data_IF_533711200819
#
_entry.id   IF_533711200819
#
_cell.length_a   1.000
_cell.length_b   1.000
_cell.length_c   1.000
_cell.angle_alpha   90.00
_cell.angle_beta   90.00
_cell.angle_gamma   90.00
#
_symmetry.space_group_name_H-M   'P 1'
#
loop_
_entity.id
_entity.type
_entity.pdbx_description
1 polymer ?
#
# COMPACT_ATOMS: atom_id res chain seq x y z
N UNK A 1 -17.20 -72.26 -51.16
CA UNK A 1 -16.54 -71.53 -49.74
C UNK A 1 -15.71 -70.58 -50.29
N UNK A 2 -16.44 -69.50 -50.09
CA UNK A 2 -15.97 -67.49 -50.30
C UNK A 2 -15.63 -66.88 -48.73
N UNK A 3 -14.60 -66.53 -49.12
CA UNK A 3 -13.80 -65.72 -47.69
C UNK A 3 -14.62 -64.60 -47.49
N UNK A 4 -14.62 -63.98 -46.36
CA UNK A 4 -14.57 -62.53 -45.86
C UNK A 4 -14.57 -62.94 -43.90
N UNK A 5 -13.24 -62.29 -43.76
CA UNK A 5 -12.28 -61.77 -42.70
C UNK A 5 -13.10 -60.37 -42.32
N UNK A 6 -13.41 -60.21 -41.28
CA UNK A 6 -14.37 -58.73 -41.21
C UNK A 6 -12.83 -58.52 -39.86
N UNK A 7 -12.35 -57.42 -40.04
CA UNK A 7 -11.37 -56.69 -39.36
C UNK A 7 -12.03 -55.49 -38.75
N UNK A 8 -12.03 -55.64 -37.31
CA UNK A 8 -12.31 -55.09 -36.10
C UNK A 8 -11.51 -53.64 -36.17
N UNK A 9 -11.54 -52.89 -36.62
CA UNK A 9 -10.54 -51.59 -36.12
C UNK A 9 -10.84 -50.82 -34.76
N UNK A 10 -10.01 -50.95 -33.80
CA UNK A 10 -10.08 -50.43 -32.88
C UNK A 10 -9.87 -48.65 -33.09
N UNK A 11 -10.51 -47.94 -32.81
CA UNK A 11 -10.38 -46.40 -32.37
C UNK A 11 -10.14 -45.95 -31.00
N UNK A 12 -8.69 -45.64 -31.19
CA UNK A 12 -8.73 -45.34 -29.69
C UNK A 12 -9.14 -43.96 -29.35
N UNK A 13 -9.75 -43.15 -29.26
CA UNK A 13 -10.09 -41.85 -29.22
C UNK A 13 -9.65 -40.97 -27.64
N UNK A 14 -8.48 -41.30 -28.03
CA UNK A 14 -7.92 -40.03 -26.73
C UNK A 14 -8.36 -39.10 -26.26
N UNK A 15 -9.25 -38.95 -25.32
CA UNK A 15 -9.78 -37.88 -24.63
C UNK A 15 -8.80 -36.79 -23.96
N UNK A 16 -8.54 -35.92 -24.79
CA UNK A 16 -7.74 -34.71 -24.35
C UNK A 16 -8.87 -33.88 -23.26
N UNK A 17 -9.10 -34.32 -22.03
CA UNK A 17 -9.12 -33.80 -20.66
C UNK A 17 -8.66 -32.31 -20.82
N UNK A 18 -8.93 -31.10 -21.51
CA UNK A 18 -8.86 -29.79 -21.51
C UNK A 18 -9.60 -29.33 -19.71
N UNK A 19 -8.36 -28.61 -18.86
CA UNK A 19 -8.82 -28.56 -17.68
C UNK A 19 -9.19 -27.29 -17.65
N UNK A 20 -10.93 -26.84 -17.69
CA UNK A 20 -11.57 -26.02 -17.77
C UNK A 20 -11.56 -25.18 -16.50
N UNK A 21 -10.68 -23.88 -16.34
CA UNK A 21 -10.05 -23.22 -14.97
C UNK A 21 -11.38 -22.61 -14.83
N UNK A 22 -12.21 -22.89 -14.20
CA UNK A 22 -13.74 -22.87 -13.31
C UNK A 22 -13.12 -21.17 -12.37
N UNK A 23 -13.45 -20.30 -12.48
CA UNK A 23 -13.16 -19.03 -12.09
C UNK A 23 -13.89 -19.18 -10.80
N UNK A 24 -13.32 -19.52 -9.57
CA UNK A 24 -14.01 -19.68 -8.01
C UNK A 24 -14.16 -17.69 -7.59
N UNK A 25 -16.32 -18.32 -7.99
CA UNK A 25 -16.45 -17.23 -6.90
C UNK A 25 -16.24 -17.03 -5.48
N UNK A 26 -15.20 -16.08 -5.33
CA UNK A 26 -14.46 -15.80 -3.85
C UNK A 26 -16.49 -14.85 -2.69
N UNK A 27 -16.91 -15.30 -2.03
CA UNK A 27 -17.89 -14.45 -1.57
C UNK A 27 -16.85 -13.73 -0.14
N UNK A 28 -16.52 -12.25 -0.60
CA UNK A 28 -16.20 -11.34 0.65
C UNK A 28 -17.01 -10.85 1.56
N UNK A 29 -17.31 -11.02 3.32
CA UNK A 29 -17.95 -10.77 3.88
C UNK A 29 -16.79 -9.36 4.17
N UNK A 30 -17.62 -8.57 4.93
CA UNK A 30 -17.05 -7.25 5.29
C UNK A 30 -17.05 -7.06 6.56
N UNK A 31 -16.46 -6.51 8.15
CA UNK A 31 -14.95 -6.31 7.63
C UNK A 31 -14.56 -7.41 6.70
N UNK A 32 -13.39 -7.21 6.52
CA UNK A 32 -12.35 -8.49 6.23
C UNK A 32 -11.61 -8.25 7.47
N UNK A 33 -10.67 -7.49 7.98
CA UNK A 33 -10.85 -7.24 9.57
C UNK A 33 -11.16 -6.22 10.55
N UNK A 34 -11.59 -7.52 11.21
CA UNK A 34 -12.65 -6.85 12.61
C UNK A 34 -11.77 -5.78 13.48
N UNK A 35 -12.43 -4.67 14.16
CA UNK A 35 -11.59 -4.36 15.29
C UNK A 35 -10.39 -3.03 14.67
N UNK A 36 -9.94 -2.66 15.81
CA UNK A 36 -9.30 -1.51 15.32
C UNK A 36 -8.10 -1.73 14.33
N UNK A 37 -8.35 -1.61 13.19
CA UNK A 37 -7.51 -2.02 11.50
C UNK A 37 -7.82 -0.20 10.34
N UNK A 38 -7.67 0.84 11.27
CA UNK A 38 -7.62 2.03 10.13
C UNK A 38 -6.76 1.97 9.13
N UNK A 39 -7.02 2.76 8.13
CA UNK A 39 -5.91 3.14 6.71
C UNK A 39 -5.46 1.85 6.08
N UNK A 40 -6.14 1.06 5.81
CA UNK A 40 -5.98 -0.08 5.41
C UNK A 40 -5.00 0.56 3.72
N UNK A 41 -3.64 -0.11 3.82
CA UNK A 41 -2.86 -0.02 2.54
C UNK A 41 -2.55 -1.38 1.81
N UNK A 42 -2.39 -1.60 0.64
CA UNK A 42 -2.55 -2.42 0.55
C UNK A 42 -1.41 -2.59 -1.21
N UNK A 43 -1.15 -3.95 -1.08
CA UNK A 43 -0.54 -4.38 -1.94
C UNK A 43 -0.19 -5.62 -2.71
N UNK A 44 -0.44 -5.90 -3.69
CA UNK A 44 0.07 -7.50 -4.50
C UNK A 44 1.64 -7.19 -4.92
N UNK A 45 2.34 -8.68 -4.72
CA UNK A 45 3.50 -9.30 -5.39
C UNK A 45 2.94 -10.61 -5.62
N UNK A 46 3.23 -10.65 -7.36
CA UNK A 46 3.00 -11.99 -7.79
C UNK A 46 1.57 -12.48 -7.27
N UNK A 47 1.38 -13.42 -6.30
CA UNK A 47 -0.28 -14.34 -6.31
C UNK A 47 -0.50 -13.82 -4.78
N UNK A 48 0.47 -12.97 -3.89
CA UNK A 48 0.41 -13.01 -2.75
C UNK A 48 -0.55 -11.78 -2.43
N UNK A 49 -0.96 -11.08 -1.77
CA UNK A 49 -1.62 -9.63 -1.36
C UNK A 49 -0.92 -9.41 0.46
N UNK A 50 -0.15 -8.31 0.29
CA UNK A 50 0.22 -7.95 1.81
C UNK A 50 -0.93 -6.37 2.11
N UNK A 51 -1.23 -6.14 3.23
CA UNK A 51 -1.77 -5.59 3.93
C UNK A 51 -1.09 -4.52 4.95
N UNK A 52 -0.94 -3.53 5.43
CA UNK A 52 -1.00 -2.48 6.50
C UNK A 52 -1.89 -1.53 7.32
N UNK A 53 -2.18 -1.27 8.39
CA UNK A 53 -2.61 -0.08 9.15
C UNK A 53 -1.84 0.68 9.63
N UNK A 54 -2.58 1.56 10.20
CA UNK A 54 -2.14 2.56 11.24
C UNK A 54 -2.19 1.74 12.44
N UNK A 55 -1.64 2.34 13.31
CA UNK A 55 -1.83 2.21 14.99
C UNK A 55 -1.77 2.89 15.88
N UNK A 56 -1.59 4.24 15.63
CA UNK A 56 -1.03 5.03 16.30
C UNK A 56 -0.33 5.05 17.49
N UNK A 57 0.17 5.27 18.73
CA UNK A 57 1.44 5.28 19.17
C UNK A 57 1.30 3.99 20.06
N UNK A 58 0.26 2.47 19.70
CA UNK A 58 0.30 0.85 20.47
C UNK A 58 1.50 0.27 19.57
N UNK A 59 2.46 -0.41 20.48
CA UNK A 59 3.51 -1.44 20.16
C UNK A 59 3.18 -2.50 20.31
N UNK A 60 3.59 -3.46 19.64
CA UNK A 60 4.37 -3.34 17.86
C UNK A 60 3.55 -2.57 16.96
N UNK A 61 4.01 -1.76 16.44
CA UNK A 61 3.05 -0.88 15.51
C UNK A 61 3.14 -0.99 13.87
N UNK A 62 2.26 -0.90 13.15
CA UNK A 62 1.72 -1.00 11.58
C UNK A 62 1.93 -2.68 11.62
N UNK A 63 0.25 -3.16 12.18
CA UNK A 63 0.70 -4.60 11.36
C UNK A 63 0.44 -4.99 9.79
N UNK A 64 1.18 -6.18 9.86
CA UNK A 64 1.40 -6.50 8.65
C UNK A 64 0.99 -7.90 8.01
N UNK A 65 -0.67 -7.77 7.29
CA UNK A 65 -1.01 -8.68 6.49
C UNK A 65 -0.84 -9.76 5.77
N UNK A 66 -1.23 -11.07 5.59
CA UNK A 66 -1.26 -11.70 4.21
C UNK A 66 -2.55 -12.41 4.04
N UNK A 67 -2.14 -12.26 2.66
CA UNK A 67 -3.57 -13.04 2.04
C UNK A 67 -3.48 -13.59 0.57
N UNK A 68 -3.72 -14.68 0.56
CA UNK A 68 -3.82 -14.98 -1.22
C UNK A 68 -5.27 -15.23 -1.64
N UNK A 69 -6.16 -14.60 -1.16
CA UNK A 69 -7.82 -14.59 -1.68
C UNK A 69 -8.63 -13.47 -1.26
N UNK A 70 -7.61 -12.29 -0.81
CA UNK A 70 -8.28 -10.86 -0.63
C UNK A 70 -9.31 -11.38 0.69
N UNK A 71 -9.65 -12.43 1.20
CA UNK A 71 -10.84 -13.11 2.15
C UNK A 71 -10.19 -13.18 3.79
N UNK A 72 -9.33 -13.80 3.34
CA UNK A 72 -8.26 -14.78 4.82
C UNK A 72 -7.23 -14.00 5.00
N UNK A 73 -7.31 -13.67 6.24
CA UNK A 73 -5.64 -12.48 6.07
C UNK A 73 -4.95 -13.18 7.43
N UNK A 74 -3.71 -13.78 7.63
CA UNK A 74 -3.05 -13.80 8.75
C UNK A 74 -1.73 -12.10 8.86
N UNK A 75 -2.14 -12.18 10.40
CA UNK A 75 -0.88 -11.20 10.64
C UNK A 75 0.36 -11.92 10.49
N UNK A 76 1.56 -11.56 10.35
CA UNK A 76 2.30 -11.90 9.21
C UNK A 76 3.52 -11.40 10.13
N UNK A 77 3.83 -10.13 10.60
CA UNK A 77 4.72 -9.12 11.76
C UNK A 77 3.81 -7.78 12.02
N UNK A 78 4.75 -6.79 12.30
CA UNK A 78 4.76 -5.63 12.70
C UNK A 78 5.81 -4.68 11.88
N UNK A 79 5.67 -3.86 11.08
CA UNK A 79 6.82 -2.87 10.65
C UNK A 79 7.47 -2.24 11.70
N UNK A 80 6.71 -1.30 12.72
CA UNK A 80 7.52 -0.95 13.83
C UNK A 80 7.66 -2.06 15.15
N UNK A 81 8.50 -2.70 15.66
CA UNK A 81 8.58 -3.84 16.83
C UNK A 81 9.68 -3.79 17.65
N UNK A 82 10.83 -3.17 17.37
CA UNK A 82 11.87 -2.70 17.85
C UNK A 82 11.86 -0.82 18.43
N UNK A 83 12.43 -1.02 20.36
CA UNK A 83 12.74 0.24 20.89
C UNK A 83 13.70 1.14 19.88
N UNK A 84 14.34 0.11 18.97
CA UNK A 84 15.14 1.04 17.89
C UNK A 84 15.25 1.85 16.77
N UNK A 85 13.58 1.65 16.62
CA UNK A 85 12.88 2.34 14.95
C UNK A 85 11.77 2.96 15.91
N UNK A 86 11.49 3.02 17.13
CA UNK A 86 10.46 4.40 17.47
C UNK A 86 10.21 4.03 18.73
N UNK A 87 10.36 4.83 20.16
CA UNK A 87 9.75 4.68 21.41
C UNK A 87 8.41 5.49 21.45
N UNK A 88 7.41 5.29 21.85
CA UNK A 88 6.00 5.81 21.94
C UNK A 88 5.90 6.56 23.43
N UNK A 89 6.73 6.47 24.62
CA UNK A 89 6.63 6.52 25.61
C UNK A 89 6.41 7.94 26.04
N UNK A 90 5.06 7.70 26.90
CA UNK A 90 4.77 9.19 26.96
C UNK A 90 3.69 10.20 25.92
N UNK A 91 3.58 9.34 24.92
CA UNK A 91 2.59 9.78 23.34
C UNK A 91 1.30 9.53 24.14
N UNK A 92 0.00 10.94 23.66
CA UNK A 92 -1.67 10.47 23.19
C UNK A 92 -1.51 9.06 22.58
N UNK A 93 -2.76 8.47 23.12
CA UNK A 93 -3.01 6.89 23.04
C UNK A 93 -3.41 7.37 21.28
N UNK A 94 -4.09 8.39 21.06
CA UNK A 94 -4.35 8.50 19.25
C UNK A 94 -3.37 9.33 18.25
N UNK A 95 -1.93 9.55 19.01
CA UNK A 95 -1.14 10.14 18.20
C UNK A 95 -0.23 9.50 17.82
N UNK A 96 1.11 9.49 17.59
CA UNK A 96 2.30 8.35 17.30
C UNK A 96 2.18 8.11 15.25
N UNK A 97 1.60 7.06 14.85
CA UNK A 97 1.84 6.61 13.27
C UNK A 97 0.49 6.46 12.94
N UNK A 98 0.40 7.50 11.90
CA UNK A 98 -0.95 7.46 10.97
C UNK A 98 -1.04 6.55 10.02
N UNK A 99 -1.68 6.91 9.00
CA UNK A 99 -2.12 5.99 7.72
C UNK A 99 -0.39 5.60 7.20
N UNK A 100 -0.17 4.73 7.01
CA UNK A 100 0.71 4.01 6.60
C UNK A 100 0.68 4.11 4.91
N UNK A 101 1.07 3.84 3.91
CA UNK A 101 1.59 3.04 2.71
C UNK A 101 1.82 2.41 2.22
N UNK A 102 1.50 1.59 2.14
CA UNK A 102 2.87 0.35 1.44
C UNK A 102 3.09 0.31 -0.19
N UNK A 103 4.20 0.23 -0.64
CA UNK A 103 4.80 -0.40 -2.22
C UNK A 103 5.41 -1.18 -1.69
N UNK A 104 5.53 -1.97 -3.13
CA UNK A 104 6.56 -2.74 -3.59
C UNK A 104 7.87 -2.29 -5.20
N UNK A 105 8.90 -2.36 -4.71
CA UNK A 105 9.62 -2.24 -6.20
C UNK A 105 10.59 -3.18 -6.25
N UNK A 106 11.14 -3.59 -7.38
CA UNK A 106 12.71 -4.33 -7.75
C UNK A 106 13.02 -5.10 -6.12
N UNK A 107 12.10 -6.40 -5.86
CA UNK A 107 12.68 -7.11 -4.87
C UNK A 107 12.25 -6.65 -3.56
N UNK A 108 11.61 -5.03 -2.80
CA UNK A 108 11.51 -4.53 -1.76
C UNK A 108 10.41 -3.81 -1.23
N UNK A 109 9.74 -4.15 -0.12
CA UNK A 109 8.73 -3.49 0.63
C UNK A 109 8.79 -2.28 0.97
N UNK A 110 8.09 -0.99 0.75
CA UNK A 110 8.48 0.35 1.09
C UNK A 110 7.12 0.32 2.10
N UNK A 111 7.65 0.53 3.53
CA UNK A 111 6.34 1.54 4.22
C UNK A 111 6.70 2.48 4.52
N UNK A 112 5.92 3.55 4.05
CA UNK A 112 5.39 5.08 4.09
C UNK A 112 4.44 5.26 5.58
N UNK A 113 4.76 6.08 6.76
CA UNK A 113 3.91 6.52 7.16
C UNK A 113 3.81 8.06 8.17
N UNK A 114 3.41 8.56 8.67
CA UNK A 114 3.82 9.60 9.52
C UNK A 114 3.43 9.21 11.07
N UNK A 115 4.63 9.72 11.75
CA UNK A 115 4.65 9.69 13.04
C UNK A 115 4.44 11.23 13.05
N UNK A 116 2.96 12.02 14.14
CA UNK A 116 2.51 13.16 13.94
C UNK A 116 3.17 13.84 14.71
N UNK A 117 3.63 13.42 15.96
CA UNK A 117 4.34 14.16 17.06
C UNK A 117 5.56 14.19 17.10
N UNK A 118 6.12 13.30 16.17
CA UNK A 118 8.21 13.20 16.75
C UNK A 118 8.76 13.70 14.81
N UNK A 119 8.41 12.01 14.24
CA UNK A 119 9.42 12.00 13.35
C UNK A 119 9.04 12.68 11.88
N UNK A 120 7.65 13.49 11.51
CA UNK A 120 7.29 13.53 10.79
C UNK A 120 7.00 12.11 9.95
N UNK A 121 7.48 12.94 8.64
CA UNK A 121 7.01 11.25 7.20
C UNK A 121 8.28 10.75 7.18
N UNK A 122 8.17 9.33 6.82
CA UNK A 122 9.10 9.00 7.41
C UNK A 122 8.84 7.23 6.45
N UNK A 123 10.55 6.74 5.83
CA UNK A 123 10.14 5.66 5.25
C UNK A 123 11.07 4.52 6.09
N UNK A 124 10.46 2.87 5.82
CA UNK A 124 10.87 1.77 6.28
C UNK A 124 10.75 0.72 5.36
N UNK A 125 11.87 0.04 5.09
CA UNK A 125 11.71 -1.18 4.32
C UNK A 125 12.34 -2.56 4.60
N UNK A 126 12.10 -3.74 3.38
CA UNK A 126 12.07 -5.21 4.14
C UNK A 126 12.29 -5.65 2.38
N UNK A 127 13.03 -6.46 2.63
CA UNK A 127 12.76 -7.63 1.71
C UNK A 127 11.69 -8.61 1.54
N UNK A 128 11.72 -8.82 2.94
CA UNK A 128 10.94 -9.90 3.32
C UNK A 128 9.33 -9.16 4.11
N UNK A 129 8.20 -9.43 3.57
CA UNK A 129 7.26 -8.70 4.37
C UNK A 129 6.96 -9.30 5.73
N UNK A 130 7.47 -10.12 6.04
CA UNK A 130 7.37 -10.59 7.59
C UNK A 130 8.36 -9.90 8.82
N UNK A 131 9.39 -9.20 8.05
CA UNK A 131 10.34 -8.46 8.44
C UNK A 131 12.29 -9.43 8.20
N UNK A 132 12.58 -8.82 9.07
CA UNK A 132 13.18 -7.82 9.73
C UNK A 132 12.66 -6.34 8.74
N UNK A 133 12.57 -5.32 9.31
CA UNK A 133 12.14 -3.83 8.61
C UNK A 133 13.13 -3.57 9.25
N UNK A 134 14.08 -2.40 8.17
CA UNK A 134 14.70 -1.44 8.56
C UNK A 134 14.54 -0.73 9.65
N UNK A 135 15.72 0.05 10.04
CA UNK A 135 14.82 1.34 10.97
C UNK A 135 14.23 2.46 10.53
N UNK A 136 13.35 3.54 10.38
CA UNK A 136 12.75 4.75 9.71
C UNK A 136 14.10 5.61 8.99
N UNK A 137 13.50 5.77 7.91
CA UNK A 137 14.77 6.99 6.98
C UNK A 137 13.42 8.30 7.28
N UNK A 138 13.47 9.10 7.61
CA UNK A 138 13.02 10.69 7.71
C UNK A 138 13.07 10.97 6.36
N UNK A 139 11.50 11.72 6.10
CA UNK A 139 11.49 12.64 5.37
C UNK A 139 11.32 13.98 5.12
N UNK A 140 12.17 15.09 5.78
CA UNK A 140 12.10 16.12 5.71
C UNK A 140 11.64 17.20 5.62
N UNK A 141 11.14 16.72 3.74
CA UNK A 141 10.77 18.06 3.15
C UNK A 141 9.38 17.76 2.35
N UNK A 142 8.84 16.37 3.41
CA UNK A 142 7.13 16.06 3.04
C UNK A 142 6.75 16.50 4.29
N UNK A 143 5.96 17.39 3.92
CA UNK A 143 5.48 18.13 5.41
C UNK A 143 3.90 18.04 5.07
N UNK A 144 3.30 17.18 6.06
CA UNK A 144 1.96 16.89 6.48
C UNK A 144 1.56 15.51 6.66
N UNK A 145 0.62 14.43 6.19
CA UNK A 145 0.64 13.17 6.52
C UNK A 145 -0.26 12.12 5.28
N UNK A 146 -0.39 11.17 5.56
CA UNK A 146 -0.71 10.43 4.36
C UNK A 146 0.17 9.83 3.02
N UNK A 147 1.32 9.49 4.31
CA UNK A 147 2.75 9.54 2.75
C UNK A 147 2.44 8.62 1.67
N UNK A 148 2.33 8.32 0.70
CA UNK A 148 2.41 7.02 -0.13
C UNK A 148 3.68 7.14 -1.35
N UNK A 149 4.43 5.91 -1.84
CA UNK A 149 5.06 6.01 -2.77
C UNK A 149 3.88 5.22 -3.82
N UNK A 150 4.38 6.08 -4.92
CA UNK A 150 4.04 5.43 -6.48
C UNK A 150 5.44 5.30 -6.76
N UNK A 151 5.58 4.26 -7.43
CA UNK A 151 6.65 3.42 -8.93
C UNK A 151 5.90 3.36 -10.15
N UNK A 152 6.64 4.44 -10.76
CA UNK A 152 6.38 3.91 -12.54
C UNK A 152 7.50 2.70 -13.13
N UNK A 153 6.79 2.89 -14.53
CA UNK A 153 7.81 1.68 -15.24
C UNK A 153 8.98 2.14 -15.99
N UNK A 154 9.14 3.83 -15.90
CA UNK A 154 10.17 3.81 -16.11
C UNK A 154 11.33 3.97 -15.43
N UNK A 155 11.37 3.30 -13.68
CA UNK A 155 11.69 3.18 -12.73
C UNK A 155 12.40 4.17 -11.69
N UNK A 156 11.23 5.17 -11.95
CA UNK A 156 10.93 6.90 -10.76
C UNK A 156 10.05 6.27 -9.98
N UNK A 157 10.40 6.81 -8.68
CA UNK A 157 9.43 6.68 -7.32
C UNK A 157 9.01 8.02 -6.97
N UNK A 158 7.99 8.05 -6.82
CA UNK A 158 6.70 9.43 -6.42
C UNK A 158 6.45 9.07 -5.31
N UNK A 159 6.57 10.20 -4.20
CA UNK A 159 5.78 10.61 -2.83
C UNK A 159 5.07 11.22 -3.19
N UNK A 160 3.39 10.90 -3.23
CA UNK A 160 2.72 11.75 -2.36
C UNK A 160 2.04 12.03 -1.24
N UNK A 161 1.48 12.72 -0.96
CA UNK A 161 0.79 12.97 0.43
C UNK A 161 0.41 14.08 0.60
N UNK A 162 -0.99 14.25 1.83
CA UNK A 162 -1.94 15.77 2.12
C UNK A 162 -0.37 16.44 2.79
N UNK A 163 -1.05 17.85 2.37
CA UNK A 163 -0.27 19.13 3.00
C UNK A 163 -1.13 20.61 3.08
N UNK A 164 -0.62 21.45 3.74
CA UNK A 164 -1.71 22.53 4.28
C UNK A 164 -1.73 23.25 2.33
N UNK A 165 -2.78 24.21 3.07
CA UNK A 165 -2.84 25.20 1.83
C UNK A 165 -1.55 25.77 0.73
N UNK A 166 -2.01 26.18 -0.21
CA UNK A 166 -1.12 27.11 -0.79
C UNK A 166 -0.59 28.16 -0.36
N UNK A 167 0.68 28.12 0.21
CA UNK A 167 1.41 29.83 1.14
C UNK A 167 0.72 29.53 2.26
N UNK A 168 0.51 28.19 2.85
CA UNK A 168 -0.42 28.33 4.36
C UNK A 168 -1.26 29.39 4.09
N UNK A 169 -2.23 29.42 3.13
CA UNK A 169 -3.42 30.79 3.04
C UNK A 169 -4.72 29.60 2.54
N UNK A 170 -5.53 29.19 3.30
CA UNK A 170 -6.75 28.13 3.43
C UNK A 170 -7.55 29.05 3.12
N UNK A 171 -8.43 28.82 1.95
CA UNK A 171 -9.25 29.39 1.18
C UNK A 171 -11.20 29.64 2.25
N UNK A 172 -10.78 28.62 3.32
CA UNK A 172 -11.90 28.16 4.14
C UNK A 172 -11.63 26.92 5.07
N UNK A 173 -11.64 26.73 6.31
CA UNK A 173 -11.51 25.60 6.98
C UNK A 173 -11.00 24.50 6.36
N UNK A 174 -10.54 23.74 6.68
CA UNK A 174 -9.67 22.11 6.09
C UNK A 174 -9.49 22.50 4.51
N UNK A 175 -9.33 23.45 4.18
CA UNK A 175 -8.49 23.66 2.84
C UNK A 175 -7.24 23.44 3.06
N UNK A 176 -6.74 21.67 2.32
CA UNK A 176 -5.65 21.05 1.84
C UNK A 176 -5.14 20.72 0.68
N UNK A 177 -3.88 20.12 0.31
CA UNK A 177 -3.61 20.26 -0.83
C UNK A 177 -3.14 18.65 -0.97
N UNK A 178 -3.22 18.04 -2.52
CA UNK A 178 -2.23 16.44 -2.06
C UNK A 178 -0.97 17.60 -3.05
N UNK A 179 -0.07 16.93 -2.15
CA UNK A 179 1.50 17.13 -3.38
C UNK A 179 2.42 16.11 -3.27
N UNK A 180 3.42 16.55 -4.22
CA UNK A 180 4.45 15.44 -4.76
C UNK A 180 5.79 15.82 -4.68
N UNK A 181 6.54 15.05 -4.27
CA UNK A 181 8.51 14.80 -4.81
C UNK A 181 8.42 13.86 -5.51
N UNK A 182 9.44 13.80 -6.24
CA UNK A 182 10.33 12.63 -6.81
C UNK A 182 10.31 11.75 -5.73
N UNK A 183 11.20 10.18 -5.62
CA UNK A 183 12.25 9.92 -4.57
C UNK A 183 13.15 8.77 -5.21
N UNK A 184 14.19 9.06 -4.52
CA UNK A 184 15.30 8.15 -4.98
C UNK A 184 14.88 6.48 -4.08
N UNK A 185 14.06 5.61 -4.55
CA UNK A 185 14.00 4.56 -4.40
C UNK A 185 14.85 3.84 -3.56
N UNK A 186 16.61 3.97 -3.93
CA UNK A 186 17.75 3.85 -3.13
C UNK A 186 18.11 4.18 -1.71
N UNK A 187 18.44 5.59 -1.71
CA UNK A 187 19.03 6.26 -0.65
C UNK A 187 17.74 7.05 -0.17
N UNK A 188 16.16 6.94 -0.40
CA UNK A 188 14.90 7.06 0.33
C UNK A 188 15.32 8.99 0.17
N UNK A 189 15.75 9.98 -0.33
CA UNK A 189 15.29 10.99 -0.52
C UNK A 189 14.76 12.01 -1.62
N UNK A 190 14.06 12.79 -1.00
CA UNK A 190 13.32 13.06 -2.42
C UNK A 190 14.19 14.35 -3.49
N UNK A 191 13.87 14.23 -4.62
CA UNK A 191 14.65 14.90 -5.80
C UNK A 191 13.95 15.84 -6.36
N UNK A 192 14.63 17.18 -6.42
CA UNK A 192 13.90 18.17 -7.18
C UNK A 192 12.94 19.29 -6.07
N UNK A 193 11.26 19.87 -7.34
CA UNK A 193 10.85 20.67 -6.52
C UNK A 193 9.17 20.14 -6.24
N UNK A 194 8.73 21.00 -5.07
CA UNK A 194 7.76 20.07 -4.56
C UNK A 194 6.56 20.42 -6.01
N UNK A 195 5.65 19.63 -6.05
CA UNK A 195 4.65 19.77 -6.89
C UNK A 195 3.13 19.68 -6.06
N UNK A 196 2.05 20.62 -6.56
CA UNK A 196 1.02 20.55 -6.12
C UNK A 196 0.34 19.66 -7.11
N UNK A 197 -0.60 18.55 -6.59
CA UNK A 197 -1.82 17.38 -7.70
C UNK A 197 -3.00 17.94 -7.92
N UNK A 198 -3.20 18.43 -6.17
CA UNK A 198 -4.33 18.90 -6.14
C UNK A 198 -4.66 19.70 -5.42
N UNK A 199 -5.30 20.98 -5.35
CA UNK A 199 -5.37 22.04 -4.95
C UNK A 199 -7.09 22.11 -4.01
N UNK A 200 -7.28 21.76 -2.70
CA UNK A 200 -8.88 21.88 -2.35
C UNK A 200 -9.94 20.98 -2.85
N UNK A 201 -9.26 19.49 -3.65
CA UNK A 201 -10.05 18.74 -3.86
C UNK A 201 -10.52 18.46 -5.65
N UNK A 202 -11.75 17.84 -6.17
CA UNK A 202 -11.91 17.69 -7.66
C UNK A 202 -12.97 18.99 -7.76
N UNK A 203 -13.63 19.29 -6.84
CA UNK A 203 -14.48 20.50 -7.00
C UNK A 203 -14.00 21.51 -5.75
N UNK A 204 -13.13 22.47 -5.73
CA UNK A 204 -12.89 23.36 -4.83
C UNK A 204 -14.35 24.33 -4.01
N UNK A 205 -14.80 24.82 -5.43
CA UNK A 205 -16.37 25.44 -5.04
C UNK A 205 -17.23 24.72 -3.94
N UNK A 206 -16.97 23.67 -3.70
CA UNK A 206 -17.42 22.73 -3.44
C UNK A 206 -16.82 22.57 -1.33
N UNK A 207 -15.77 23.47 -0.83
CA UNK A 207 -15.30 23.71 -0.01
C UNK A 207 -14.32 22.56 0.61
N UNK A 208 -14.20 21.24 -0.34
CA UNK A 208 -13.72 19.85 0.58
C UNK A 208 -12.72 20.06 1.92
N UNK A 209 -13.30 19.46 2.76
CA UNK A 209 -12.21 19.62 4.05
C UNK A 209 -11.77 18.72 4.01
N UNK A 210 -10.11 18.57 4.65
CA UNK A 210 -9.42 17.52 4.91
C UNK A 210 -8.73 16.74 3.61
N UNK A 211 -8.63 16.84 2.32
CA UNK A 211 -8.59 16.37 1.57
C UNK A 211 -6.89 15.30 1.92
N UNK A 212 -7.49 13.87 1.59
CA UNK A 212 -6.18 13.04 2.47
C UNK A 212 -6.02 11.87 1.53
N UNK A 213 -4.91 10.73 2.58
CA UNK A 213 -5.05 9.49 1.89
C UNK A 213 -5.10 9.51 0.58
N UNK A 214 -3.55 10.05 -0.48
CA UNK A 214 -3.33 10.15 -1.95
C UNK A 214 -3.02 8.88 -1.84
N UNK A 215 -3.36 7.98 -3.10
CA UNK A 215 -2.50 7.11 -3.71
C UNK A 215 -2.54 7.18 -5.18
N UNK A 216 -1.35 7.00 -5.99
CA UNK A 216 -1.34 6.95 -7.26
C UNK A 216 -1.35 5.88 -8.09
N UNK A 217 -2.11 5.26 -9.05
CA UNK A 217 -1.99 3.93 -9.93
C UNK A 217 -2.30 4.66 -11.13
N UNK A 218 -1.18 4.02 -11.92
CA UNK A 218 -1.37 3.97 -13.61
C UNK A 218 -2.30 2.80 -14.12
N UNK A 219 -3.70 3.62 -14.74
CA UNK A 219 -3.90 2.46 -15.71
C UNK A 219 -4.62 2.69 -16.65
N UNK A 220 -4.78 2.09 -17.88
CA UNK A 220 -4.42 2.18 -18.81
C UNK A 220 -3.91 3.09 -20.41
N UNK A 221 -2.41 3.65 -19.55
CA UNK A 221 -2.09 4.41 -20.19
C UNK A 221 -2.18 5.92 -19.71
#
# INVERSE_FOLDING_TARGET
MNFSKKIAAFALTGLLLGKASFAQNIKLVNPILSGFYPDPSIVKVDKDYYLVNSTFSYFPGLPVWHSKDLKNWKQIGNVISRTSQMDFLGERMTRGLFAPGISYYKGTFYVTCTDIDHEGNFVVTAKNPAGPWSNPVKLPQVKGIDPSIFFDEDGKGYIVYNSDAPDYKPLYSGHRTIKMYEIDPISLKTIGEEKILVNGGVDITKKPVWIEGPHILKRNG
#
